data_IF_233632322429
#
_entry.id   IF_233632322429
#
_cell.length_a   1.000
_cell.length_b   1.000
_cell.length_c   1.000
_cell.angle_alpha   90.00
_cell.angle_beta   90.00
_cell.angle_gamma   90.00
#
_symmetry.space_group_name_H-M   'P 1'
#
loop_
_entity.id
_entity.type
_entity.pdbx_description
1 polymer ?
#
# COMPACT_ATOMS: atom_id res chain seq x y z
N UNK A 1 5.01 -19.88 2.77
CA UNK A 1 3.85 -19.27 2.61
C UNK A 1 2.81 -18.84 1.26
N UNK A 2 1.94 -19.47 0.88
CA UNK A 2 1.00 -19.47 -0.05
C UNK A 2 0.77 -18.39 -1.05
N UNK A 3 0.66 -17.47 -0.43
CA UNK A 3 0.18 -15.71 -0.92
C UNK A 3 1.38 -14.92 -1.26
N UNK A 4 2.41 -15.47 -0.48
CA UNK A 4 4.07 -15.02 -0.68
C UNK A 4 4.69 -15.45 -2.09
N UNK A 5 4.63 -16.58 -1.73
CA UNK A 5 4.90 -17.88 -3.03
C UNK A 5 4.03 -17.41 -4.75
N UNK A 6 3.00 -17.29 -4.26
CA UNK A 6 2.23 -16.56 -5.42
C UNK A 6 2.51 -14.71 -6.82
N UNK A 7 2.46 -14.52 -5.22
CA UNK A 7 2.45 -12.94 -5.50
C UNK A 7 4.43 -13.14 -5.75
N UNK A 8 5.43 -13.74 -5.76
CA UNK A 8 6.44 -13.48 -6.32
C UNK A 8 6.67 -14.29 -7.43
N UNK A 9 5.80 -15.35 -7.81
CA UNK A 9 5.19 -15.90 -9.32
C UNK A 9 5.03 -15.06 -9.87
N UNK A 10 3.98 -14.11 -9.76
CA UNK A 10 3.46 -13.51 -10.15
C UNK A 10 4.32 -12.10 -10.85
N UNK A 11 5.47 -11.85 -10.06
CA UNK A 11 6.50 -10.73 -10.29
C UNK A 11 7.30 -11.22 -11.29
N UNK A 12 7.31 -12.59 -11.22
CA UNK A 12 8.35 -13.46 -12.10
C UNK A 12 7.92 -13.35 -13.23
N UNK A 13 6.54 -13.04 -14.19
CA UNK A 13 6.31 -13.42 -15.12
C UNK A 13 6.24 -12.17 -15.67
N UNK A 14 6.52 -10.63 -15.19
CA UNK A 14 7.15 -9.91 -15.48
C UNK A 14 6.07 -8.99 -16.31
N UNK A 15 5.13 -8.26 -15.34
CA UNK A 15 3.59 -7.69 -15.74
C UNK A 15 4.11 -6.80 -16.00
N UNK A 16 3.31 -5.71 -16.85
CA UNK A 16 3.70 -4.67 -16.88
C UNK A 16 2.86 -3.65 -15.89
N UNK A 17 1.73 -4.33 -15.54
CA UNK A 17 1.00 -3.52 -14.07
C UNK A 17 0.52 -4.71 -13.65
N UNK A 18 0.51 -4.32 -12.24
CA UNK A 18 -0.13 -5.30 -11.20
C UNK A 18 -0.94 -4.61 -10.51
N UNK A 19 -2.29 -5.71 -10.44
CA UNK A 19 -3.30 -5.80 -9.65
C UNK A 19 -3.27 -6.57 -8.32
N UNK A 20 -3.18 -5.84 -7.52
CA UNK A 20 -2.89 -6.24 -6.09
C UNK A 20 -4.40 -6.26 -5.12
N UNK A 21 -5.54 -6.90 -4.92
CA UNK A 21 -6.99 -7.02 -4.46
C UNK A 21 -6.75 -7.41 -2.88
N UNK A 22 -6.65 -6.67 -2.00
CA UNK A 22 -6.07 -7.22 -0.39
C UNK A 22 -5.66 -8.64 -0.25
N UNK A 23 -4.33 -8.39 -1.01
CA UNK A 23 -3.41 -9.47 -0.89
C UNK A 23 -2.82 -9.89 0.13
N UNK A 24 -2.65 -9.25 1.42
CA UNK A 24 -1.95 -9.24 2.40
C UNK A 24 -3.19 -9.52 3.54
N UNK A 25 -4.90 -9.73 3.57
CA UNK A 25 -5.99 -9.93 4.16
C UNK A 25 -5.82 -11.08 5.48
N UNK A 26 -5.04 -12.04 4.17
CA UNK A 26 -5.17 -13.70 5.38
C UNK A 26 -3.83 -13.82 6.03
N UNK A 27 -3.45 -13.08 6.49
CA UNK A 27 -1.59 -12.81 6.95
C UNK A 27 -1.79 -12.11 8.30
N UNK A 28 -1.15 -12.59 9.60
CA UNK A 28 -1.42 -12.19 10.86
C UNK A 28 -0.41 -10.57 10.38
N UNK A 29 -0.23 -10.33 11.89
CA UNK A 29 0.19 -8.60 11.57
C UNK A 29 1.96 -8.79 11.61
N UNK A 30 2.45 -9.56 11.97
CA UNK A 30 4.12 -9.46 11.58
C UNK A 30 4.37 -9.98 10.66
N UNK A 31 3.43 -11.12 10.05
CA UNK A 31 3.65 -11.91 8.70
C UNK A 31 3.22 -10.56 7.94
N UNK A 32 2.64 -10.02 8.04
CA UNK A 32 1.75 -8.69 7.18
C UNK A 32 2.73 -7.47 6.99
N UNK A 33 3.44 -7.36 7.90
CA UNK A 33 4.81 -6.25 7.82
C UNK A 33 6.02 -6.53 7.02
N UNK A 34 6.22 -7.87 7.36
CA UNK A 34 7.65 -8.54 6.75
C UNK A 34 7.50 -8.87 5.06
N UNK A 35 5.83 -9.50 4.89
CA UNK A 35 5.57 -9.36 3.15
C UNK A 35 5.20 -8.49 2.63
N UNK A 36 4.68 -7.18 3.31
CA UNK A 36 4.27 -5.77 2.74
C UNK A 36 5.73 -5.71 2.10
N UNK A 37 6.63 -5.29 2.91
CA UNK A 37 8.16 -4.41 2.83
C UNK A 37 8.78 -5.27 1.92
N UNK A 38 8.92 -6.87 1.47
CA UNK A 38 9.42 -7.28 0.37
C UNK A 38 8.82 -7.11 -0.91
N UNK A 39 7.54 -7.34 -1.06
CA UNK A 39 6.85 -7.05 -1.61
C UNK A 39 7.13 -5.44 -2.69
N UNK A 40 6.89 -4.75 -1.79
CA UNK A 40 7.30 -3.28 -2.16
C UNK A 40 7.99 -2.78 -2.44
N UNK A 41 9.86 -3.70 -1.89
CA UNK A 41 11.18 -3.58 -2.39
C UNK A 41 10.94 -3.85 -4.07
N UNK A 42 10.47 -5.01 -4.06
CA UNK A 42 10.99 -5.86 -5.09
C UNK A 42 9.93 -4.70 -6.59
N UNK A 43 8.91 -4.58 -6.02
CA UNK A 43 8.58 -3.78 -6.96
C UNK A 43 9.04 -2.03 -7.87
N UNK A 44 9.68 -1.71 -6.26
CA UNK A 44 10.35 -0.50 -6.66
C UNK A 44 11.73 -1.02 -7.57
N UNK A 45 12.14 -2.36 -6.99
CA UNK A 45 13.35 -2.53 -7.31
C UNK A 45 13.06 -3.00 -9.01
N UNK A 46 11.89 -3.26 -9.68
CA UNK A 46 11.57 -4.01 -11.06
C UNK A 46 10.88 -2.37 -11.89
N UNK A 47 10.88 -1.58 -11.36
CA UNK A 47 9.80 -0.13 -11.61
C UNK A 47 8.39 -0.64 -12.26
N UNK A 48 8.10 -1.49 -11.47
CA UNK A 48 6.00 -2.01 -11.96
C UNK A 48 5.79 -0.80 -11.54
N UNK A 49 4.60 -0.79 -12.45
CA UNK A 49 3.23 -0.10 -11.79
C UNK A 49 2.33 -1.16 -11.26
N UNK A 50 1.85 -0.93 -9.92
CA UNK A 50 1.03 -1.45 -9.50
C UNK A 50 -0.49 -0.89 -8.91
N UNK A 51 -1.45 -1.49 -8.50
CA UNK A 51 -2.53 -0.87 -7.74
C UNK A 51 -2.66 -1.58 -6.53
N UNK A 52 -3.04 -1.50 -5.40
CA UNK A 52 -2.65 -2.17 -4.40
C UNK A 52 -4.28 -1.70 -3.93
N UNK A 53 -4.97 -2.56 -3.90
CA UNK A 53 -6.39 -2.37 -3.07
C UNK A 53 -6.58 -3.05 -1.71
N UNK A 54 -6.97 -1.75 -0.72
CA UNK A 54 -7.13 -2.39 0.61
C UNK A 54 -8.13 -0.96 1.77
N UNK A 55 -8.12 -2.06 2.61
CA UNK A 55 -8.83 -0.88 3.31
C UNK A 55 -8.42 -0.23 4.48
N UNK A 56 -6.80 -1.36 4.62
CA UNK A 56 -5.97 -1.37 5.44
C UNK A 56 -4.90 0.63 5.31
N UNK A 57 -5.46 0.93 5.88
CA UNK A 57 -4.46 2.46 6.07
C UNK A 57 -3.13 2.93 6.45
N UNK A 58 -2.94 1.71 7.15
CA UNK A 58 -1.16 1.82 7.26
C UNK A 58 -0.59 1.06 6.55
N UNK A 59 -1.06 0.11 5.52
CA UNK A 59 -0.56 -0.38 4.29
C UNK A 59 -0.77 -0.05 3.51
N UNK A 60 -1.39 0.64 3.34
CA UNK A 60 -2.13 1.64 2.11
C UNK A 60 -0.20 2.52 1.83
N UNK A 61 -0.24 3.68 3.15
CA UNK A 61 0.21 4.52 3.71
C UNK A 61 2.24 4.02 3.22
N UNK A 62 2.14 2.87 3.92
CA UNK A 62 3.71 2.30 4.05
C UNK A 62 4.19 1.79 2.74
N UNK A 63 3.55 1.57 1.84
CA UNK A 63 3.66 1.20 0.37
C UNK A 63 3.21 2.20 -0.74
N UNK A 64 2.52 2.76 -0.74
CA UNK A 64 1.89 3.47 -2.03
C UNK A 64 3.00 4.87 -1.99
N UNK A 65 3.00 5.41 -3.51
CA UNK A 65 3.25 6.43 -3.83
C UNK A 65 2.15 7.76 -3.96
N UNK A 66 1.43 7.04 -4.37
CA UNK A 66 -0.14 7.58 -4.11
C UNK A 66 -1.27 7.09 -3.63
N UNK A 67 -2.32 7.94 -2.88
CA UNK A 67 -3.61 6.59 -2.50
C UNK A 67 -4.88 7.85 -3.13
N UNK A 68 -5.95 7.11 -3.32
CA UNK A 68 -7.00 7.15 -3.93
C UNK A 68 -7.76 6.79 -3.40
N UNK A 69 -8.78 7.95 -2.59
CA UNK A 69 -9.96 7.71 -1.53
C UNK A 69 -10.85 7.59 -1.94
N UNK A 70 -11.78 6.44 -2.09
CA UNK A 70 -13.25 6.04 -2.76
C UNK A 70 -14.09 6.17 -2.55
N UNK A 71 -15.45 7.47 -2.73
CA UNK A 71 -16.36 7.51 -1.91
C UNK A 71 -17.06 5.92 -1.99
N UNK A 72 -18.00 5.47 -1.14
CA UNK A 72 -19.02 4.75 -0.59
C UNK A 72 -19.74 4.55 -1.95
N UNK A 73 -20.67 4.08 -2.44
CA UNK A 73 -21.56 3.53 -3.49
C UNK A 73 -22.14 4.76 -4.17
N UNK A 74 -22.06 5.00 -5.34
CA UNK A 74 -21.48 4.72 -6.50
C UNK A 74 -19.75 4.92 -6.21
N UNK A 75 -18.73 4.22 -6.57
CA UNK A 75 -17.60 4.55 -5.90
C UNK A 75 -16.67 5.14 -6.89
N UNK A 76 -16.60 6.61 -6.57
CA UNK A 76 -15.83 7.49 -7.24
C UNK A 76 -15.04 8.57 -6.91
N UNK A 77 -14.06 8.55 -7.20
CA UNK A 77 -12.59 9.20 -6.56
C UNK A 77 -12.97 10.47 -5.94
N UNK A 78 -12.88 10.63 -4.21
CA UNK A 78 -13.04 11.40 -3.95
C UNK A 78 -11.86 12.27 -3.94
N UNK A 79 -10.91 11.98 -3.32
CA UNK A 79 -9.29 12.25 -3.49
C UNK A 79 -8.38 11.76 -3.99
N UNK A 80 -7.45 12.53 -4.35
CA UNK A 80 -6.00 11.89 -4.82
C UNK A 80 -4.97 12.25 -3.63
N UNK A 81 -4.06 11.41 -2.94
CA UNK A 81 -2.99 12.09 -2.00
C UNK A 81 -1.76 11.59 -2.41
N UNK A 82 -1.01 12.76 -2.99
CA UNK A 82 0.59 11.94 -2.82
C UNK A 82 1.28 11.78 -1.95
N UNK A 83 2.10 10.95 -1.69
CA UNK A 83 2.50 10.02 -0.52
C UNK A 83 4.16 10.28 -0.92
N UNK A 84 4.82 11.18 0.33
CA UNK A 84 6.53 11.85 -0.02
C UNK A 84 6.82 11.29 1.47
N UNK A 85 7.78 10.70 1.52
CA UNK A 85 8.76 10.41 2.59
C UNK A 85 9.93 10.84 2.33
N UNK A 86 10.70 11.60 3.68
CA UNK A 86 12.09 11.39 3.18
C UNK A 86 12.92 9.79 2.82
N UNK A 87 14.16 10.55 1.97
CA UNK A 87 14.99 9.54 1.36
C UNK A 87 15.05 8.43 2.33
N UNK A 88 15.48 8.69 3.87
CA UNK A 88 16.02 7.79 4.74
C UNK A 88 14.74 6.86 5.02
N UNK A 89 13.59 7.17 4.56
CA UNK A 89 12.03 6.65 5.16
C UNK A 89 11.89 5.66 3.50
N UNK A 90 12.42 5.08 3.04
CA UNK A 90 12.09 4.15 1.18
C UNK A 90 11.44 3.18 2.11
N UNK A 91 11.75 2.35 2.59
CA UNK A 91 11.07 1.10 2.97
C UNK A 91 9.95 1.11 3.79
N UNK A 92 8.84 0.47 3.36
CA UNK A 92 7.78 0.18 4.36
C UNK A 92 7.47 0.06 5.57
N UNK A 93 8.40 -0.59 5.86
CA UNK A 93 8.81 -0.80 7.94
C UNK A 93 9.58 0.86 8.40
N UNK A 94 10.72 1.65 7.35
CA UNK A 94 11.05 2.79 7.80
C UNK A 94 9.55 4.03 7.84
N UNK A 95 9.04 4.08 6.93
CA UNK A 95 7.96 4.88 7.11
C UNK A 95 6.48 4.55 8.02
N UNK A 96 6.77 3.67 8.67
CA UNK A 96 6.05 3.55 9.68
C UNK A 96 6.54 4.33 10.73
N UNK A 97 7.81 4.31 11.11
CA UNK A 97 8.74 4.57 12.13
C UNK A 97 8.58 6.66 11.90
N UNK A 98 8.42 6.72 11.09
CA UNK A 98 8.67 8.56 10.49
C UNK A 98 7.42 9.08 10.81
N UNK A 99 8.01 10.47 11.06
CA UNK A 99 6.55 11.41 11.39
C UNK A 99 5.74 11.68 10.78
N UNK A 100 5.97 12.00 8.97
CA UNK A 100 5.20 11.77 8.03
C UNK A 100 4.30 10.83 7.84
N UNK A 101 4.30 9.71 8.48
CA UNK A 101 3.30 8.40 8.51
C UNK A 101 1.89 8.46 9.20
N UNK A 102 2.00 9.25 10.58
CA UNK A 102 0.87 9.70 11.33
C UNK A 102 0.43 11.01 10.25
N UNK A 103 0.71 11.83 10.12
CA UNK A 103 0.10 12.79 9.27
C UNK A 103 -0.69 12.52 8.53
N UNK A 104 0.08 11.52 7.44
CA UNK A 104 -0.79 10.77 5.94
C UNK A 104 -1.57 9.99 6.59
N UNK A 105 -1.78 9.44 7.98
CA UNK A 105 -2.78 8.33 8.22
C UNK A 105 -4.14 9.24 8.46
N UNK A 106 -4.03 10.73 9.20
CA UNK A 106 -4.47 11.36 9.42
C UNK A 106 -5.46 11.94 8.84
N UNK A 107 -4.92 12.22 7.52
CA UNK A 107 -5.49 12.84 6.26
C UNK A 107 -5.92 11.84 5.59
N UNK A 108 -6.24 10.44 5.62
CA UNK A 108 -6.87 9.46 4.72
C UNK A 108 -8.02 9.18 5.93
N UNK A 109 -7.62 9.22 6.79
CA UNK A 109 -8.32 9.01 7.67
C UNK A 109 -10.08 9.41 8.03
N UNK A 110 -9.54 10.78 8.17
CA UNK A 110 -10.62 11.89 7.89
C UNK A 110 -11.04 12.47 6.66
N UNK A 111 -10.33 11.59 5.83
CA UNK A 111 -11.55 11.66 4.25
C UNK A 111 -12.40 10.62 4.58
N UNK A 112 -11.68 9.53 4.78
CA UNK A 112 -13.11 8.66 4.86
C UNK A 112 -14.21 8.80 5.67
N UNK A 113 -13.92 9.27 7.05
CA UNK A 113 -14.48 9.38 8.00
C UNK A 113 -16.14 10.50 7.56
N UNK A 114 -15.42 11.14 6.82
CA UNK A 114 -16.64 12.51 6.47
C UNK A 114 -17.78 11.56 5.22
N UNK A 115 -18.07 10.17 5.27
CA UNK A 115 -19.17 9.89 4.45
C UNK A 115 -20.07 9.36 6.08
N UNK A 116 -19.99 9.30 7.08
CA UNK A 116 -20.21 9.00 8.10
C UNK A 116 -21.86 9.41 8.57
#
# INVERSE_FOLDING_TARGET
MRQRAALIRTLALKPDLLLLDEPFSALDYQTRLSVCDDISSIIRQTHKTAILVTHDLSEAISVADRILVLSPRPGRVKKILSIDFPENCIRSLDRRNCPEFSTYFNMVWKELKTYE
#
